data_IF_097326340206
#
_entry.id   IF_097326340206
#
_cell.length_a   1.000
_cell.length_b   1.000
_cell.length_c   1.000
_cell.angle_alpha   90.00
_cell.angle_beta   90.00
_cell.angle_gamma   90.00
#
_symmetry.space_group_name_H-M   'P 1'
#
loop_
_entity.id
_entity.type
_entity.pdbx_description
1 polymer ?
#
# COMPACT_ATOMS: atom_id res chain seq x y z
N UNK A 1 -20.84 -78.45 -59.05
CA UNK A 1 -20.82 -77.47 -57.49
C UNK A 1 -20.14 -76.44 -57.82
N UNK A 2 -20.28 -75.05 -57.79
CA UNK A 2 -20.22 -73.59 -57.09
C UNK A 2 -21.01 -72.66 -57.85
N UNK A 3 -21.28 -72.00 -55.64
CA UNK A 3 -22.30 -71.17 -56.09
C UNK A 3 -22.34 -69.56 -56.28
N UNK A 4 -23.04 -68.57 -57.35
CA UNK A 4 -23.17 -67.56 -57.97
C UNK A 4 -24.00 -67.29 -56.52
N UNK A 5 -23.21 -66.27 -55.36
CA UNK A 5 -23.90 -65.46 -54.39
C UNK A 5 -23.99 -63.78 -54.72
N UNK A 6 -25.14 -63.41 -55.04
CA UNK A 6 -25.65 -62.56 -55.57
C UNK A 6 -25.34 -61.30 -53.97
N UNK A 7 -24.77 -60.06 -54.72
CA UNK A 7 -24.65 -59.33 -53.32
C UNK A 7 -25.65 -58.11 -53.60
N UNK A 8 -26.22 -58.34 -52.63
CA UNK A 8 -27.22 -56.89 -52.35
C UNK A 8 -27.19 -55.91 -51.54
N UNK A 9 -26.94 -54.69 -52.63
CA UNK A 9 -26.70 -53.05 -52.29
C UNK A 9 -28.03 -52.89 -51.50
N UNK A 10 -27.08 -52.50 -50.06
CA UNK A 10 -28.27 -51.76 -48.92
C UNK A 10 -28.07 -50.24 -49.70
N UNK A 11 -29.51 -49.24 -49.58
CA UNK A 11 -29.06 -48.17 -49.84
C UNK A 11 -28.34 -47.49 -48.50
N UNK A 12 -27.60 -46.76 -48.54
CA UNK A 12 -27.05 -46.10 -47.75
C UNK A 12 -28.00 -44.34 -47.90
N UNK A 13 -28.31 -44.48 -46.90
CA UNK A 13 -29.23 -43.08 -46.33
C UNK A 13 -28.18 -42.00 -46.15
N UNK A 14 -27.91 -41.08 -46.77
CA UNK A 14 -27.59 -39.89 -46.72
C UNK A 14 -28.27 -39.47 -45.27
N UNK A 15 -27.59 -39.10 -44.44
CA UNK A 15 -27.79 -37.71 -43.28
C UNK A 15 -27.27 -36.51 -43.32
N UNK A 16 -28.05 -35.90 -44.56
CA UNK A 16 -27.40 -34.51 -44.51
C UNK A 16 -27.71 -34.19 -42.80
N UNK A 17 -26.84 -33.96 -41.84
CA UNK A 17 -26.37 -33.17 -40.62
C UNK A 17 -25.96 -31.77 -41.05
N UNK A 18 -27.28 -30.50 -41.32
CA UNK A 18 -27.16 -29.36 -41.48
C UNK A 18 -26.10 -29.00 -40.00
N UNK A 19 -24.72 -29.18 -40.04
CA UNK A 19 -23.96 -28.20 -38.91
C UNK A 19 -24.56 -26.77 -38.80
N UNK A 20 -25.15 -26.50 -38.02
CA UNK A 20 -25.28 -24.88 -37.14
C UNK A 20 -24.86 -24.39 -37.06
N UNK A 21 -23.07 -23.88 -37.32
CA UNK A 21 -22.15 -23.32 -36.85
C UNK A 21 -22.75 -21.80 -36.10
N UNK A 22 -23.67 -21.81 -34.82
CA UNK A 22 -23.99 -20.92 -34.66
C UNK A 22 -22.06 -20.29 -34.27
N UNK A 23 -21.95 -19.37 -34.70
CA UNK A 23 -20.94 -18.45 -34.59
C UNK A 23 -21.46 -17.44 -33.41
N UNK A 24 -21.01 -18.30 -32.32
CA UNK A 24 -20.98 -17.02 -30.73
C UNK A 24 -20.16 -15.98 -31.08
N UNK A 25 -20.58 -14.82 -32.17
CA UNK A 25 -19.92 -13.73 -32.22
C UNK A 25 -19.65 -13.30 -30.32
N UNK A 26 -18.55 -13.82 -29.61
CA UNK A 26 -17.47 -13.31 -28.41
C UNK A 26 -17.63 -11.69 -28.88
N UNK A 27 -18.80 -11.29 -28.81
CA UNK A 27 -18.63 -9.11 -28.08
C UNK A 27 -17.85 -8.95 -27.10
N UNK A 28 -16.53 -8.96 -27.57
CA UNK A 28 -15.61 -8.35 -26.16
C UNK A 28 -15.53 -7.07 -26.12
N UNK A 29 -17.16 -6.85 -25.67
CA UNK A 29 -17.89 -5.81 -24.71
C UNK A 29 -16.44 -5.26 -24.22
N UNK A 30 -15.98 -4.24 -24.63
CA UNK A 30 -14.97 -3.02 -23.91
C UNK A 30 -15.62 -3.00 -22.86
N UNK A 31 -15.39 -3.45 -21.33
CA UNK A 31 -16.12 -3.47 -20.06
C UNK A 31 -15.28 -1.60 -20.35
N UNK A 32 -16.50 -0.68 -19.61
CA UNK A 32 -15.88 0.69 -19.24
C UNK A 32 -14.96 0.37 -18.15
N UNK A 33 -13.86 1.30 -18.60
CA UNK A 33 -13.01 1.35 -17.70
C UNK A 33 -13.68 1.51 -15.93
N UNK A 34 -13.05 1.07 -14.97
CA UNK A 34 -13.27 0.91 -13.80
C UNK A 34 -13.35 2.89 -13.26
N UNK A 35 -14.41 3.13 -13.04
CA UNK A 35 -14.05 4.73 -12.12
C UNK A 35 -12.70 4.79 -11.77
N UNK A 36 -12.46 5.87 -11.06
CA UNK A 36 -11.28 6.35 -10.35
C UNK A 36 -11.53 6.59 -8.65
N UNK A 37 -10.80 5.91 -8.18
CA UNK A 37 -11.06 6.48 -7.10
C UNK A 37 -11.34 7.76 -6.21
N UNK A 38 -12.35 7.17 -5.00
CA UNK A 38 -12.92 8.46 -4.52
C UNK A 38 -11.57 9.54 -3.85
N UNK A 39 -11.72 10.73 -4.26
CA UNK A 39 -10.94 11.49 -3.27
C UNK A 39 -11.64 12.40 -2.67
N UNK A 40 -11.18 12.26 -1.45
CA UNK A 40 -11.39 13.72 0.00
C UNK A 40 -11.25 13.21 1.15
N UNK A 41 -11.80 13.68 2.33
CA UNK A 41 -11.64 13.34 3.82
C UNK A 41 -11.35 11.80 4.08
N UNK A 42 -10.02 11.22 4.51
CA UNK A 42 -10.06 9.73 4.54
C UNK A 42 -9.69 9.11 3.69
N UNK A 43 -9.57 9.07 2.33
CA UNK A 43 -9.18 9.00 1.13
C UNK A 43 -7.54 8.56 0.92
N UNK A 44 -7.23 7.23 0.68
CA UNK A 44 -5.93 7.03 0.03
C UNK A 44 -5.52 7.81 -1.13
N UNK A 45 -6.76 8.01 -2.01
CA UNK A 45 -6.00 9.06 -2.98
C UNK A 45 -6.57 10.64 -2.86
N UNK A 46 -5.53 11.44 -3.49
CA UNK A 46 -5.80 12.68 -3.35
C UNK A 46 -4.58 13.36 -3.51
N UNK A 47 -4.43 14.75 -3.61
CA UNK A 47 -3.04 14.87 -3.09
C UNK A 47 -2.68 15.20 -1.90
N UNK A 48 -1.31 15.66 -1.77
CA UNK A 48 -0.95 15.61 0.10
C UNK A 48 -1.40 17.42 0.34
N UNK A 49 -1.74 17.66 1.44
CA UNK A 49 -2.39 18.79 2.11
C UNK A 49 -1.24 19.31 3.29
N UNK A 50 -0.47 18.76 3.08
CA UNK A 50 0.70 18.78 4.10
C UNK A 50 1.80 18.95 3.45
N UNK A 51 2.94 19.95 3.35
CA UNK A 51 4.25 19.96 2.63
C UNK A 51 5.27 19.02 3.80
N UNK A 52 6.25 18.92 3.10
CA UNK A 52 7.75 18.48 3.57
C UNK A 52 7.83 19.15 4.83
N UNK A 53 7.91 20.46 4.88
CA UNK A 53 8.51 21.02 5.80
C UNK A 53 7.60 21.09 7.61
N UNK A 54 6.26 21.72 7.16
CA UNK A 54 5.07 21.33 8.13
C UNK A 54 5.18 19.52 8.64
N UNK A 55 5.37 18.62 7.72
CA UNK A 55 5.53 17.51 8.61
C UNK A 55 6.71 17.26 9.25
N UNK A 56 7.57 17.52 8.98
CA UNK A 56 9.50 17.23 9.35
C UNK A 56 8.98 18.25 10.51
N UNK A 57 8.30 19.63 10.91
CA UNK A 57 8.40 20.35 12.01
C UNK A 57 7.59 19.52 13.16
N UNK A 58 6.33 18.60 12.56
CA UNK A 58 5.58 17.97 13.49
C UNK A 58 6.79 16.63 14.16
N UNK A 59 7.41 15.69 12.90
CA UNK A 59 8.16 14.90 13.46
C UNK A 59 8.97 15.94 14.64
N UNK A 60 10.45 16.71 14.48
CA UNK A 60 10.60 17.60 15.44
C UNK A 60 9.93 18.12 16.95
N UNK A 61 8.77 18.16 16.73
CA UNK A 61 7.82 18.56 17.99
C UNK A 61 7.87 17.44 18.70
N UNK A 62 7.31 16.04 17.93
CA UNK A 62 6.92 15.23 18.74
C UNK A 62 8.27 14.50 19.64
N UNK A 63 9.57 14.54 18.52
CA UNK A 63 10.23 13.13 19.13
C UNK A 63 11.28 14.47 19.55
N UNK A 64 11.19 15.61 19.88
CA UNK A 64 12.13 16.28 20.76
C UNK A 64 13.78 16.78 20.19
N UNK A 65 13.38 17.04 18.45
CA UNK A 65 14.77 17.58 18.22
C UNK A 65 15.56 18.72 18.87
N UNK A 66 16.92 18.53 19.15
CA UNK A 66 17.68 19.27 19.69
C UNK A 66 17.27 21.07 19.45
N UNK A 67 17.90 21.97 19.82
CA UNK A 67 18.03 23.32 18.87
C UNK A 67 19.02 23.32 18.12
N UNK A 68 18.45 23.86 17.01
CA UNK A 68 19.42 23.77 15.76
C UNK A 68 19.63 22.90 14.66
N UNK A 69 19.06 21.39 15.05
CA UNK A 69 18.60 19.93 14.74
C UNK A 69 17.08 20.17 14.39
N UNK A 70 17.47 19.65 12.80
CA UNK A 70 15.84 19.05 12.07
C UNK A 70 15.93 17.37 11.94
N UNK A 71 16.56 16.74 13.02
CA UNK A 71 16.39 15.73 13.08
C UNK A 71 16.89 14.76 14.55
N UNK A 72 15.73 14.15 14.39
CA UNK A 72 15.56 13.55 16.00
C UNK A 72 16.57 12.86 16.48
N UNK A 73 16.59 12.56 17.71
CA UNK A 73 18.18 11.37 18.09
C UNK A 73 17.64 10.27 17.58
N UNK A 74 16.72 10.06 17.88
CA UNK A 74 15.63 8.45 17.60
C UNK A 74 15.77 8.37 15.49
N UNK A 75 15.84 9.37 15.06
CA UNK A 75 15.80 9.16 13.66
C UNK A 75 16.94 8.18 13.42
N UNK A 76 16.77 7.27 12.12
CA UNK A 76 17.66 6.15 12.01
C UNK A 76 17.80 6.37 10.53
N UNK A 77 16.69 6.74 9.45
CA UNK A 77 17.40 7.03 8.06
C UNK A 77 18.51 7.53 7.62
N UNK A 78 18.93 7.10 6.88
CA UNK A 78 20.38 8.40 6.41
C UNK A 78 19.59 9.62 5.58
N UNK A 79 18.76 9.93 5.14
CA UNK A 79 17.93 11.35 4.68
C UNK A 79 17.14 11.99 5.89
N UNK A 80 17.00 13.14 6.13
CA UNK A 80 16.55 14.12 6.93
C UNK A 80 14.86 13.62 7.11
N UNK A 81 14.22 13.73 8.13
CA UNK A 81 12.66 14.05 8.14
C UNK A 81 11.88 14.60 7.16
N UNK A 82 12.35 15.69 6.68
CA UNK A 82 12.06 16.56 5.58
C UNK A 82 12.60 16.01 4.35
N UNK A 83 13.39 15.70 4.15
CA UNK A 83 13.73 15.24 2.73
C UNK A 83 12.75 13.58 2.48
N UNK A 84 12.69 13.12 3.59
CA UNK A 84 11.69 11.64 3.72
C UNK A 84 10.63 12.10 3.22
N UNK A 85 9.86 12.93 4.07
CA UNK A 85 8.49 14.00 3.66
C UNK A 85 8.21 14.18 2.28
N UNK A 86 9.49 14.99 1.47
CA UNK A 86 9.58 15.28 0.52
C UNK A 86 9.26 14.10 -0.74
N UNK A 87 9.95 12.81 -0.43
CA UNK A 87 9.56 11.76 -1.17
C UNK A 87 8.35 11.60 -1.23
N UNK A 88 7.97 11.25 0.14
CA UNK A 88 6.47 10.50 -0.09
C UNK A 88 5.40 11.81 -0.80
N UNK A 89 5.47 13.23 -0.60
CA UNK A 89 4.53 14.17 -1.36
C UNK A 89 5.41 13.47 -2.44
N UNK A 90 6.45 13.63 -3.42
CA UNK A 90 6.77 13.62 -4.51
C UNK A 90 6.21 12.09 -5.68
N UNK A 91 6.53 11.00 -4.29
CA UNK A 91 5.70 9.93 -5.42
C UNK A 91 4.70 9.79 -5.27
N UNK A 92 3.94 9.82 -4.08
CA UNK A 92 2.58 10.58 -3.87
C UNK A 92 1.84 11.38 -4.88
N UNK A 93 2.32 12.35 -5.03
CA UNK A 93 1.64 13.30 -5.98
C UNK A 93 1.57 12.40 -7.69
N UNK A 94 2.61 11.84 -7.87
CA UNK A 94 3.21 10.88 -8.97
C UNK A 94 1.73 10.17 -8.88
N UNK A 95 1.61 9.34 -8.39
CA UNK A 95 0.78 7.90 -8.34
C UNK A 95 -0.92 8.29 -7.86
N UNK A 96 -1.12 9.86 -7.49
CA UNK A 96 -2.08 10.08 -7.17
C UNK A 96 -2.76 9.65 -5.74
N UNK A 97 -1.78 9.61 -4.64
CA UNK A 97 -2.15 8.86 -3.61
C UNK A 97 -1.19 10.43 -2.42
N UNK A 98 -2.03 10.31 -1.16
CA UNK A 98 -1.91 11.44 -0.41
C UNK A 98 -0.40 10.79 0.46
N UNK A 99 0.45 11.25 0.04
CA UNK A 99 1.97 11.64 0.51
C UNK A 99 1.69 11.54 2.21
N UNK A 100 1.47 12.89 2.34
CA UNK A 100 1.16 13.22 3.83
C UNK A 100 0.57 12.24 4.41
N UNK A 101 -0.23 11.31 4.36
CA UNK A 101 -0.53 10.64 4.88
C UNK A 101 0.02 9.26 4.71
N UNK A 102 0.42 8.85 3.83
CA UNK A 102 1.76 7.96 3.75
C UNK A 102 2.62 7.97 4.53
N UNK A 103 3.47 9.11 4.69
CA UNK A 103 4.17 9.07 5.67
C UNK A 103 3.97 9.11 7.09
N UNK A 104 2.80 9.35 7.44
CA UNK A 104 2.09 9.03 8.43
C UNK A 104 1.68 7.43 8.84
N UNK A 105 1.53 6.67 7.93
CA UNK A 105 1.56 5.07 8.10
C UNK A 105 2.92 5.05 8.37
N UNK A 106 3.79 5.23 7.50
CA UNK A 106 5.76 4.71 8.13
C UNK A 106 5.95 4.98 9.27
N UNK A 107 5.62 6.39 9.95
CA UNK A 107 5.37 6.70 11.55
C UNK A 107 5.47 5.33 12.15
N UNK A 108 3.47 5.21 11.94
CA UNK A 108 3.05 3.83 12.75
C UNK A 108 3.99 2.65 12.50
N UNK A 109 4.13 2.47 11.70
CA UNK A 109 4.58 0.96 10.75
C UNK A 109 6.16 0.77 11.61
N UNK A 110 7.02 2.07 11.76
CA UNK A 110 8.41 2.44 12.19
C UNK A 110 9.08 2.75 13.49
N UNK A 111 7.64 2.61 13.90
CA UNK A 111 7.76 3.54 15.48
C UNK A 111 8.74 4.91 15.50
N UNK A 112 7.65 5.63 14.12
CA UNK A 112 8.62 7.47 14.46
C UNK A 112 9.78 6.92 13.46
N UNK A 113 10.35 6.24 12.70
CA UNK A 113 11.29 6.06 11.92
C UNK A 113 12.76 5.70 13.42
N UNK A 114 12.36 5.24 14.44
CA UNK A 114 13.42 4.61 14.85
C UNK A 114 13.24 3.10 15.29
N UNK A 115 12.33 2.35 14.94
CA UNK A 115 12.60 0.54 14.44
C UNK A 115 12.75 -0.02 16.13
N UNK A 116 11.90 0.51 16.83
CA UNK A 116 12.65 0.28 18.50
C UNK A 116 12.98 -1.33 18.89
N UNK A 117 11.90 -2.30 18.40
CA UNK A 117 11.65 -3.95 18.18
C UNK A 117 12.85 -4.51 17.48
N UNK A 118 13.70 -3.56 16.87
CA UNK A 118 14.77 -4.12 15.68
C UNK A 118 15.77 -4.40 15.98
N UNK A 119 17.28 -4.88 16.35
CA UNK A 119 18.22 -5.49 16.86
C UNK A 119 19.41 -4.21 16.55
N UNK A 120 20.49 -4.37 16.96
CA UNK A 120 21.25 -3.68 17.00
C UNK A 120 21.54 -3.39 15.61
N UNK A 121 21.56 -2.33 14.21
CA UNK A 121 22.13 -2.73 13.00
C UNK A 121 23.40 -2.89 12.54
N UNK A 122 24.94 -2.83 13.68
CA UNK A 122 26.08 -3.50 13.97
C UNK A 122 26.07 -4.70 14.35
N UNK A 123 25.45 -5.31 14.72
CA UNK A 123 25.22 -6.77 14.55
C UNK A 123 24.22 -8.07 14.04
N UNK A 124 24.15 -7.22 12.84
CA UNK A 124 23.17 -7.65 11.84
C UNK A 124 24.18 -7.84 10.03
N UNK A 125 25.21 -8.97 9.76
CA UNK A 125 25.23 -8.83 8.66
C UNK A 125 24.49 -8.02 7.71
N UNK A 126 25.14 -7.33 6.91
CA UNK A 126 24.91 -6.78 5.56
C UNK A 126 24.32 -7.97 4.50
N UNK A 127 23.20 -7.98 3.84
CA UNK A 127 22.52 -9.11 2.86
C UNK A 127 23.10 -8.62 1.71
N UNK A 128 23.91 -9.31 1.01
CA UNK A 128 23.48 -9.10 -0.71
C UNK A 128 22.82 -8.12 -1.27
N UNK A 129 23.30 -7.43 -1.78
CA UNK A 129 22.33 -6.91 -3.26
C UNK A 129 21.56 -8.03 -3.43
N UNK A 130 19.77 -7.63 -3.52
CA UNK A 130 18.79 -8.58 -3.55
C UNK A 130 18.22 -9.61 -2.85
N UNK A 131 19.07 -9.79 -1.60
CA UNK A 131 19.04 -11.27 -1.13
C UNK A 131 17.70 -10.43 0.10
N UNK A 132 16.47 -11.07 -0.07
CA UNK A 132 15.32 -11.12 0.49
C UNK A 132 15.24 -11.86 1.77
N UNK A 133 16.47 -12.60 1.58
CA UNK A 133 16.06 -13.93 2.43
C UNK A 133 17.06 -14.19 4.28
N UNK A 134 15.62 -12.93 4.87
CA UNK A 134 16.64 -12.90 6.12
C UNK A 134 14.89 -12.30 7.35
N UNK A 135 15.72 -12.61 8.35
CA UNK A 135 15.04 -12.55 9.68
C UNK A 135 12.85 -11.20 10.13
N UNK A 136 12.18 -11.78 10.66
CA UNK A 136 11.17 -11.29 10.81
C UNK A 136 11.81 -9.73 11.75
N UNK A 137 12.51 -8.52 11.35
CA UNK A 137 12.17 -7.58 11.39
C UNK A 137 13.15 -6.80 10.65
N UNK A 138 12.93 -5.21 10.51
CA UNK A 138 13.25 -4.39 9.52
C UNK A 138 14.22 -3.21 10.08
N UNK A 139 15.02 -2.93 9.07
CA UNK A 139 16.46 -2.06 9.82
C UNK A 139 15.79 -0.67 8.99
N UNK A 140 16.88 0.11 9.34
CA UNK A 140 16.52 1.28 8.63
C UNK A 140 17.40 1.40 7.49
N UNK A 141 18.29 0.59 7.15
CA UNK A 141 18.92 0.23 5.88
C UNK A 141 18.58 -0.45 4.74
N UNK A 142 17.37 -1.13 5.54
CA UNK A 142 16.76 -1.89 4.16
C UNK A 142 15.09 -1.21 3.46
N UNK A 143 15.11 -0.11 4.00
CA UNK A 143 14.22 0.89 3.06
C UNK A 143 12.66 0.39 2.77
N UNK A 144 12.60 -0.24 3.92
CA UNK A 144 10.96 -0.63 3.93
C UNK A 144 10.22 -0.26 5.13
N UNK A 145 9.80 1.45 5.08
CA UNK A 145 9.26 1.85 5.87
C UNK A 145 7.66 1.67 5.75
N UNK A 146 7.18 0.72 5.56
CA UNK A 146 5.82 0.47 5.73
C UNK A 146 5.69 -1.23 5.99
N UNK A 147 6.31 -1.98 6.69
CA UNK A 147 6.74 -3.09 7.16
C UNK A 147 6.15 -4.58 6.03
N UNK A 148 6.68 -4.11 4.53
CA UNK A 148 6.27 -5.39 3.61
C UNK A 148 6.66 -6.49 3.86
N UNK A 149 5.84 -7.57 4.05
CA UNK A 149 6.34 -8.74 4.36
C UNK A 149 7.31 -8.78 5.26
N UNK A 150 7.25 -8.13 6.48
CA UNK A 150 8.08 -8.55 7.99
C UNK A 150 6.93 -8.36 8.75
N UNK A 151 7.06 -9.95 9.44
CA UNK A 151 6.48 -10.57 10.04
C UNK A 151 6.77 -11.81 11.00
N UNK A 152 6.34 -12.22 12.35
CA UNK A 152 6.92 -12.99 13.07
C UNK A 152 7.04 -14.47 12.09
N UNK A 153 8.56 -14.59 12.25
CA UNK A 153 8.63 -15.99 11.11
C UNK A 153 8.65 -15.79 9.56
N UNK A 154 8.61 -14.52 9.44
CA UNK A 154 8.94 -14.49 7.76
C UNK A 154 10.49 -14.38 7.57
N UNK A 155 10.63 -15.23 6.09
CA UNK A 155 12.33 -15.45 5.62
C UNK A 155 12.49 -14.26 4.61
N UNK A 156 11.15 -14.18 3.74
CA UNK A 156 11.55 -13.17 2.86
C UNK A 156 10.37 -11.71 3.20
N UNK A 157 11.02 -10.65 3.08
CA UNK A 157 10.29 -9.10 3.73
C UNK A 157 10.93 -8.19 2.41
N UNK A 158 10.84 -6.42 1.92
CA UNK A 158 10.91 -5.87 1.37
C UNK A 158 12.74 -5.39 1.83
N UNK A 159 13.46 -5.32 0.77
CA UNK A 159 14.75 -4.58 1.03
C UNK A 159 14.70 -3.92 0.04
N UNK A 160 15.45 -2.44 -0.38
CA UNK A 160 15.71 -1.72 -1.18
C UNK A 160 16.97 -1.03 -0.77
N UNK A 161 17.91 -0.66 -2.05
CA UNK A 161 19.05 0.25 -2.30
C UNK A 161 18.83 1.43 -1.76
N UNK A 162 18.15 2.42 -1.73
CA UNK A 162 17.58 3.82 -1.88
C UNK A 162 16.46 3.48 -1.46
N UNK A 163 16.33 4.95 -0.57
CA UNK A 163 15.10 5.48 0.20
C UNK A 163 13.79 5.70 -0.58
N UNK A 164 14.01 6.07 -1.89
CA UNK A 164 13.27 6.60 -3.01
C UNK A 164 12.18 5.41 -3.05
N UNK A 165 12.95 4.43 -3.35
CA UNK A 165 11.94 2.94 -4.21
C UNK A 165 11.40 2.22 -2.66
N UNK A 166 11.74 2.60 -1.20
CA UNK A 166 11.14 2.20 -0.21
C UNK A 166 9.93 2.62 -0.35
N UNK A 167 10.15 4.09 -0.36
CA UNK A 167 8.85 5.19 -0.26
C UNK A 167 7.85 4.72 -1.60
N UNK A 168 8.56 4.83 -2.70
CA UNK A 168 7.56 4.53 -4.22
C UNK A 168 7.08 3.18 -4.18
N UNK A 169 7.60 2.11 -3.32
CA UNK A 169 7.00 0.22 -3.49
C UNK A 169 5.52 0.61 -2.53
N UNK A 170 6.06 1.18 -1.28
CA UNK A 170 4.92 1.53 -0.69
C UNK A 170 3.48 2.40 -1.17
N UNK A 171 3.64 3.39 -1.90
CA UNK A 171 2.99 4.61 -2.14
C UNK A 171 2.60 3.79 -3.40
N UNK A 172 2.75 3.03 -4.07
CA UNK A 172 2.33 1.84 -5.17
C UNK A 172 1.46 1.06 -5.29
N UNK A 173 2.09 0.25 -3.54
CA UNK A 173 1.20 -0.77 -2.95
C UNK A 173 -0.32 0.09 -2.79
N UNK A 174 -0.56 1.53 -1.78
CA UNK A 174 -1.58 1.81 -0.98
C UNK A 174 -2.53 2.18 -2.55
N UNK A 175 -1.67 2.85 -3.54
CA UNK A 175 -2.59 3.08 -5.62
C UNK A 175 -3.78 1.97 -5.36
N UNK A 176 -2.68 0.39 -5.70
CA UNK A 176 -3.36 -0.66 -5.69
C UNK A 176 -4.66 -1.09 -4.78
N UNK A 177 -4.56 -0.88 -3.55
CA UNK A 177 -5.74 -0.78 -2.56
C UNK A 177 -6.82 0.18 -3.26
N UNK A 178 -6.57 1.31 -3.01
CA UNK A 178 -7.78 2.38 -3.45
C UNK A 178 -8.11 2.60 -4.86
N UNK A 179 -7.53 1.48 -6.15
CA UNK A 179 -7.90 2.01 -7.10
C UNK A 179 -7.99 0.59 -7.82
N UNK A 180 -9.10 0.63 -8.30
CA UNK A 180 -9.43 -0.86 -9.21
C UNK A 180 -8.48 -0.69 -11.05
N UNK A 181 -9.02 0.60 -11.18
CA UNK A 181 -8.05 1.03 -12.34
C UNK A 181 -6.33 1.28 -12.10
N UNK A 182 -5.88 1.11 -11.30
CA UNK A 182 -4.36 0.84 -10.58
C UNK A 182 -3.86 0.03 -11.83
N UNK A 183 -2.84 0.19 -12.37
CA UNK A 183 -2.23 -1.22 -13.45
C UNK A 183 -0.59 -0.46 -13.02
N UNK A 184 0.20 -1.47 -13.26
CA UNK A 184 1.63 -1.40 -12.91
C UNK A 184 2.11 -0.32 -14.24
N UNK A 185 1.50 -0.27 -15.37
CA UNK A 185 2.07 0.80 -16.14
C UNK A 185 1.49 2.05 -16.04
N UNK A 186 0.67 2.57 -14.78
CA UNK A 186 0.18 3.78 -14.74
C UNK A 186 0.71 4.36 -13.40
N UNK A 187 1.42 4.24 -12.95
CA UNK A 187 1.70 4.82 -11.26
C UNK A 187 2.78 5.75 -11.39
N UNK A 188 2.55 6.67 -12.66
CA UNK A 188 3.62 7.78 -12.80
C UNK A 188 5.10 7.54 -12.76
N UNK A 189 5.62 6.80 -12.29
CA UNK A 189 6.89 6.32 -12.01
C UNK A 189 6.80 4.32 -12.26
N UNK A 190 7.95 4.15 -12.96
CA UNK A 190 8.15 2.54 -13.15
C UNK A 190 8.05 2.22 -11.82
N UNK A 191 6.83 0.85 -12.22
CA UNK A 191 6.60 -0.01 -11.01
C UNK A 191 8.02 -0.61 -10.10
N UNK A 192 7.71 -0.63 -8.71
CA UNK A 192 8.89 -0.71 -7.57
C UNK A 192 8.44 -2.56 -8.06
N UNK A 193 9.47 -3.10 -8.03
CA UNK A 193 9.25 -4.66 -7.95
C UNK A 193 9.48 -5.06 -6.55
N UNK A 194 8.99 -5.96 -5.51
CA UNK A 194 8.87 -6.62 -4.19
C UNK A 194 8.93 -8.06 -4.24
N UNK A 195 9.33 -8.47 -3.59
CA UNK A 195 9.59 -9.99 -3.08
C UNK A 195 7.55 -10.20 -3.64
N UNK A 196 8.07 -11.45 -4.07
CA UNK A 196 6.34 -11.75 -4.72
C UNK A 196 5.59 -10.75 -5.11
N UNK A 197 5.87 -9.63 -5.92
CA UNK A 197 5.30 -8.62 -6.33
C UNK A 197 5.95 -8.52 -7.64
N UNK A 198 5.62 -8.83 -8.80
CA UNK A 198 5.59 -8.36 -10.13
C UNK A 198 4.59 -7.52 -10.60
N UNK A 199 4.96 -6.89 -12.26
CA UNK A 199 3.92 -6.24 -12.62
C UNK A 199 2.91 -7.07 -12.87
N UNK A 200 2.77 -8.19 -13.35
CA UNK A 200 1.60 -9.20 -13.21
C UNK A 200 0.77 -9.27 -11.95
N UNK A 201 1.50 -9.82 -10.72
CA UNK A 201 0.62 -9.76 -9.59
C UNK A 201 0.36 -8.58 -8.93
N UNK A 202 1.13 -7.30 -9.38
CA UNK A 202 0.08 -5.98 -8.61
C UNK A 202 -0.96 -5.69 -9.85
N UNK A 203 -1.12 -6.35 -11.07
CA UNK A 203 -2.39 -6.14 -11.91
C UNK A 203 -3.61 -6.87 -11.43
N UNK A 204 -2.96 -8.30 -10.85
CA UNK A 204 -4.34 -8.92 -10.69
C UNK A 204 -4.10 -9.16 -8.99
N UNK A 205 -3.81 -8.17 -8.35
CA UNK A 205 -3.56 -7.75 -6.79
C UNK A 205 -5.41 -8.30 -6.51
N UNK A 206 -5.04 -8.78 -5.48
CA UNK A 206 -6.72 -9.74 -4.78
C UNK A 206 -7.18 -8.31 -3.84
N UNK A 207 -6.72 -7.15 -3.74
CA UNK A 207 -7.75 -6.31 -2.57
C UNK A 207 -7.49 -5.04 -3.29
N UNK A 208 -7.71 -5.09 -4.32
CA UNK A 208 -7.33 -4.35 -5.49
C UNK A 208 -8.25 -3.39 -5.71
N UNK A 209 -8.64 -1.77 -5.71
CA UNK A 209 -9.42 -1.15 -5.34
C UNK A 209 -10.42 -1.42 -4.14
N UNK A 210 -10.28 -2.03 -3.01
CA UNK A 210 -10.99 -2.81 -1.96
C UNK A 210 -10.96 -1.70 -0.69
N UNK A 211 -9.55 -0.97 -0.64
CA UNK A 211 -9.54 -0.30 0.39
C UNK A 211 -9.63 1.67 -0.25
N UNK A 212 -10.45 2.27 -0.44
CA UNK A 212 -10.72 3.65 -0.96
C UNK A 212 -10.22 4.52 0.29
N UNK A 213 -10.91 4.28 1.08
CA UNK A 213 -10.32 4.84 2.98
C UNK A 213 -9.38 3.90 3.47
N UNK A 214 -8.51 5.10 4.25
CA UNK A 214 -7.24 4.59 5.43
C UNK A 214 -7.77 3.45 6.32
N UNK A 215 -9.30 3.63 6.67
CA UNK A 215 -9.68 3.02 7.28
C UNK A 215 -10.27 1.64 6.93
N UNK A 216 -10.13 1.22 5.56
CA UNK A 216 -10.27 0.10 5.42
C UNK A 216 -9.45 -0.52 4.62
N UNK A 217 -8.24 -0.31 5.33
CA UNK A 217 -7.17 -1.09 5.27
C UNK A 217 -6.59 -2.06 6.53
N UNK A 218 -7.83 -1.78 7.61
CA UNK A 218 -8.12 -2.46 8.81
C UNK A 218 -8.30 -4.18 7.84
N UNK A 219 -8.00 -5.22 8.93
CA UNK A 219 -7.86 -6.74 8.21
C UNK A 219 -7.43 -6.74 7.11
N UNK A 220 -6.49 -6.00 5.96
CA UNK A 220 -6.35 -5.94 4.79
C UNK A 220 -4.38 -5.49 4.45
N UNK A 221 -4.57 -4.40 5.23
CA UNK A 221 -2.60 -4.53 4.99
C UNK A 221 -2.61 -4.61 6.38
N UNK A 222 -2.84 -5.27 7.81
CA UNK A 222 -2.62 -5.46 8.86
C UNK A 222 -3.56 -6.14 9.39
N UNK A 223 -3.31 -7.32 9.61
CA UNK A 223 -4.11 -8.44 10.12
C UNK A 223 -3.71 -9.05 11.94
N UNK A 224 -4.61 -8.94 13.00
CA UNK A 224 -6.00 -8.27 12.27
C UNK A 224 -6.73 -7.07 12.26
N UNK A 225 -5.86 -6.18 12.28
CA UNK A 225 -5.85 -4.51 12.78
C UNK A 225 -7.30 -4.07 12.35
N UNK A 226 -8.00 -4.10 13.85
CA UNK A 226 -9.27 -3.28 13.96
C UNK A 226 -9.03 -1.68 13.54
N UNK A 227 -7.85 -1.18 14.40
CA UNK A 227 -7.88 -0.02 14.63
C UNK A 227 -6.65 0.48 13.42
N UNK A 228 -6.39 0.10 12.79
CA UNK A 228 -4.91 0.68 12.47
C UNK A 228 -5.14 1.63 11.26
N UNK A 229 -6.39 2.08 10.57
CA UNK A 229 -6.30 3.37 9.71
C UNK A 229 -6.59 4.81 10.58
N UNK A 230 -7.69 4.48 11.87
CA UNK A 230 -7.90 5.27 12.70
C UNK A 230 -6.50 5.55 13.46
N UNK A 231 -5.55 5.12 13.72
CA UNK A 231 -4.45 5.45 14.17
C UNK A 231 -3.97 6.11 13.64
N UNK A 232 -3.58 5.45 12.22
CA UNK A 232 -2.98 6.79 11.06
C UNK A 232 -3.57 8.06 11.19
N UNK A 233 -4.97 8.12 11.13
CA UNK A 233 -5.46 9.52 10.86
C UNK A 233 -5.72 10.28 12.40
N UNK A 234 -5.20 9.72 13.13
CA UNK A 234 -5.17 10.19 14.80
C UNK A 234 -4.00 11.09 14.15
N UNK A 235 -3.02 10.52 14.34
CA UNK A 235 -1.67 11.05 13.91
C UNK A 235 -1.43 11.93 13.02
N UNK A 236 -2.27 11.65 11.83
CA UNK A 236 -2.13 12.56 10.81
C UNK A 236 -3.21 13.75 10.93
N UNK A 237 -3.74 13.64 12.18
CA UNK A 237 -5.00 14.88 13.01
C UNK A 237 -4.46 15.74 13.74
N UNK A 238 -3.65 15.28 14.51
CA UNK A 238 -2.53 15.71 15.23
C UNK A 238 -1.06 16.93 14.57
N UNK A 239 -0.82 15.97 13.76
CA UNK A 239 -0.20 16.98 12.76
C UNK A 239 -0.59 18.21 12.01
N UNK A 240 -2.35 17.74 11.68
CA UNK A 240 -2.63 18.55 10.85
C UNK A 240 -2.46 20.18 11.69
N UNK A 241 -3.39 19.64 12.84
CA UNK A 241 -3.68 20.75 14.30
C UNK A 241 -2.46 21.52 14.75
N UNK A 242 -1.31 20.96 14.42
CA UNK A 242 -0.11 21.61 14.69
C UNK A 242 0.01 22.47 13.43
N UNK A 243 -0.41 23.05 12.44
CA UNK A 243 -0.44 23.97 11.62
C UNK A 243 -1.28 24.62 10.97
N UNK A 244 -2.74 24.26 12.02
CA UNK A 244 -4.06 25.31 12.12
C UNK A 244 -4.69 24.67 11.40
N UNK A 245 -4.95 23.61 10.89
CA UNK A 245 -5.96 22.55 9.72
C UNK A 245 -7.11 21.72 10.97
N UNK A 246 -8.21 22.13 10.31
CA UNK A 246 -9.02 21.00 11.20
C UNK A 246 -9.40 19.54 10.68
N UNK A 247 -9.07 18.31 11.56
CA UNK A 247 -9.35 17.13 11.56
C UNK A 247 -10.01 16.76 10.01
N UNK A 248 -9.63 15.83 9.65
CA UNK A 248 -10.34 14.56 8.49
C UNK A 248 -10.84 13.16 9.13
N UNK A 249 -11.84 12.94 8.91
CA UNK A 249 -12.78 12.33 9.40
C UNK A 249 -13.33 11.53 7.91
N UNK A 250 -13.10 10.15 7.66
CA UNK A 250 -13.43 9.44 6.68
C UNK A 250 -15.13 9.29 6.76
N UNK A 251 -15.86 10.16 5.78
CA UNK A 251 -17.41 10.06 5.63
C UNK A 251 -17.80 8.88 4.86
N UNK A 252 -18.08 8.15 5.39
CA UNK A 252 -19.08 7.07 5.44
C UNK A 252 -19.54 6.60 6.89
N UNK A 253 -20.90 5.53 6.48
CA UNK A 253 -21.41 5.37 7.55
C UNK A 253 -20.68 3.78 8.66
N UNK A 254 -20.11 4.13 9.60
CA UNK A 254 -19.96 3.50 10.31
C UNK A 254 -19.73 4.55 11.52
N UNK A 255 -20.40 3.83 12.86
CA UNK A 255 -20.92 4.32 13.94
C UNK A 255 -18.94 4.90 14.96
N UNK A 256 -18.19 5.81 14.28
CA UNK A 256 -17.23 5.46 14.55
C UNK A 256 -16.61 7.29 14.86
N UNK A 257 -18.07 8.21 14.30
CA UNK A 257 -17.54 9.56 14.46
C UNK A 257 -17.29 9.77 15.84
N UNK A 258 -18.25 9.15 16.93
CA UNK A 258 -18.56 9.28 18.27
C UNK A 258 -17.43 8.88 18.97
N UNK A 259 -16.31 8.20 18.34
CA UNK A 259 -15.44 7.26 19.11
C UNK A 259 -13.84 8.40 18.85
N UNK A 260 -13.90 8.37 17.61
CA UNK A 260 -12.64 9.67 17.10
C UNK A 260 -13.05 10.98 18.04
N UNK A 261 -14.38 11.63 17.96
CA UNK A 261 -14.68 12.69 19.34
C UNK A 261 -14.05 12.41 20.53
N UNK A 262 -14.29 11.10 21.31
CA UNK A 262 -14.05 10.89 22.71
C UNK A 262 -12.33 10.42 22.85
N UNK A 263 -11.83 10.68 22.37
CA UNK A 263 -10.40 10.53 21.97
C UNK A 263 -9.14 12.01 22.20
N UNK A 264 -9.65 12.73 22.00
CA UNK A 264 -9.24 14.24 21.92
C UNK A 264 -8.99 14.74 23.30
N UNK A 265 -9.96 13.74 24.31
CA UNK A 265 -9.56 14.32 26.20
C UNK A 265 -7.97 13.29 27.01
N UNK A 266 -7.46 12.32 25.44
CA UNK A 266 -6.56 11.14 26.80
C UNK A 266 -5.44 11.82 26.26
N UNK A 267 -4.71 12.74 25.32
CA UNK A 267 -3.35 13.27 24.78
C UNK A 267 -2.69 13.91 25.53
N UNK A 268 -3.23 14.56 26.58
CA UNK A 268 -2.44 15.34 27.45
C UNK A 268 -1.38 14.31 28.29
N UNK A 269 -1.73 13.36 28.19
CA UNK A 269 -1.00 12.58 29.33
C UNK A 269 -0.18 11.62 28.35
N UNK A 270 0.80 12.09 27.18
CA UNK A 270 1.73 10.98 26.23
C UNK A 270 2.98 10.77 27.66
N UNK A 271 3.43 11.09 28.41
CA UNK A 271 4.26 10.27 28.95
C UNK A 271 4.95 9.48 29.90
N UNK A 272 3.55 8.63 29.10
CA UNK A 272 3.13 6.90 29.88
C UNK A 272 3.71 5.51 29.34
N UNK A 273 4.27 5.90 27.91
CA UNK A 273 4.33 4.93 26.79
C UNK A 273 6.23 4.97 26.36
N UNK A 274 6.71 4.90 27.74
CA UNK A 274 7.98 4.61 27.45
C UNK A 274 8.85 3.09 27.61
#
# INVERSE_FOLDING_TARGET
MQSLKRFSARPRRFFAGALILTGAVVLSGCLPPPPPPPVGPGTIAGPSELNAAQIAAYVCSVKNCAPGSNVPPSWKPEITPEQMAQLYIDEGNAAGVRGDIAFVQSIWETGWFAWPKSPDPATVPVPAPGDNTWAGFVLARDHNYCGMGAYGGSTRFMRKDFPYQGVRAQIQHLRNYADAGSRSTNLGYPMEPRPYLTASSYDSFTYKGKAPLWVDLNGKWAVPGDTYGQNILRIYNDMRASVGLGPVTPTGDMGVASELDAWGSDLLDATARN
#
